data_IF_114329600538
#
_entry.id   IF_114329600538
#
_cell.length_a   1.000
_cell.length_b   1.000
_cell.length_c   1.000
_cell.angle_alpha   90.00
_cell.angle_beta   90.00
_cell.angle_gamma   90.00
#
_symmetry.space_group_name_H-M   'P 1'
#
loop_
_entity.id
_entity.type
_entity.pdbx_description
1 polymer ?
#
# COMPACT_ATOMS: atom_id res chain seq x y z
N UNK A 1 -47.85 -40.78 -23.72
CA UNK A 1 -47.17 -41.72 -23.53
C UNK A 1 -46.12 -42.10 -22.40
N UNK A 2 -46.30 -42.19 -21.34
CA UNK A 2 -46.18 -44.15 -21.17
C UNK A 2 -44.93 -44.77 -21.60
N UNK A 3 -44.08 -44.69 -20.52
CA UNK A 3 -43.77 -45.21 -19.49
C UNK A 3 -42.54 -45.17 -18.14
N UNK A 4 -42.36 -44.85 -16.94
CA UNK A 4 -42.12 -46.16 -15.74
C UNK A 4 -41.67 -47.48 -16.15
N UNK A 5 -40.82 -47.57 -15.03
CA UNK A 5 -40.46 -48.39 -14.17
C UNK A 5 -39.48 -49.11 -13.44
N UNK A 6 -39.36 -48.47 -11.99
CA UNK A 6 -38.21 -49.42 -11.12
C UNK A 6 -38.52 -50.77 -10.60
N UNK A 7 -38.32 -51.71 -10.06
CA UNK A 7 -37.43 -51.82 -9.08
C UNK A 7 -36.12 -52.70 -8.81
N UNK A 8 -35.83 -52.73 -7.86
CA UNK A 8 -35.46 -54.01 -6.69
C UNK A 8 -34.05 -54.71 -7.01
N UNK A 9 -33.36 -54.88 -5.90
CA UNK A 9 -33.31 -56.12 -4.96
C UNK A 9 -32.07 -56.08 -4.54
N UNK A 10 -32.39 -55.74 -2.61
CA UNK A 10 -31.43 -56.45 -1.82
C UNK A 10 -31.32 -57.68 -1.59
N UNK A 11 -30.19 -59.04 -1.47
CA UNK A 11 -29.89 -59.13 -0.11
C UNK A 11 -28.40 -59.63 0.36
N UNK A 12 -28.25 -59.01 1.93
CA UNK A 12 -27.85 -59.94 2.72
C UNK A 12 -26.85 -60.72 3.23
N UNK A 13 -26.09 -60.57 4.29
CA UNK A 13 -25.67 -61.31 5.67
C UNK A 13 -24.94 -62.49 4.82
N UNK A 14 -23.94 -62.18 5.62
CA UNK A 14 -22.95 -63.26 6.69
C UNK A 14 -22.24 -62.71 7.97
N UNK A 15 -22.63 -62.86 9.05
CA UNK A 15 -21.95 -62.99 10.14
C UNK A 15 -21.05 -63.93 10.40
N UNK A 16 -19.47 -63.75 10.94
CA UNK A 16 -18.43 -64.71 11.14
C UNK A 16 -18.03 -64.29 12.45
N UNK A 17 -18.98 -64.63 13.66
CA UNK A 17 -17.84 -64.33 15.06
C UNK A 17 -16.96 -65.36 15.02
N UNK A 18 -15.97 -64.91 15.80
CA UNK A 18 -14.49 -66.50 15.82
C UNK A 18 -14.28 -65.80 17.48
N UNK A 19 -14.20 -66.83 18.03
CA UNK A 19 -14.60 -66.58 19.80
C UNK A 19 -13.10 -67.00 20.10
N UNK A 20 -12.45 -66.28 20.90
CA UNK A 20 -11.80 -66.54 22.37
C UNK A 20 -11.09 -68.07 22.45
N UNK A 21 -9.80 -67.59 22.89
CA UNK A 21 -8.97 -68.62 23.59
C UNK A 21 -8.58 -67.40 24.72
N UNK A 22 -8.82 -67.81 26.19
CA UNK A 22 -8.11 -67.59 27.16
C UNK A 22 -6.59 -68.32 27.43
N UNK A 23 -5.56 -68.10 27.56
CA UNK A 23 -4.79 -68.54 28.92
C UNK A 23 -3.73 -67.56 29.38
N UNK A 24 -3.79 -67.64 30.49
CA UNK A 24 -2.86 -65.99 31.39
C UNK A 24 -1.54 -68.11 31.97
N UNK A 25 -0.52 -67.40 32.64
CA UNK A 25 -0.17 -66.16 33.23
C UNK A 25 1.63 -66.22 33.43
N UNK A 26 2.19 -64.83 34.16
CA UNK A 26 3.45 -64.89 34.71
C UNK A 26 4.04 -64.16 33.89
N UNK A 27 4.92 -63.18 33.84
CA UNK A 27 6.40 -62.96 34.00
C UNK A 27 6.01 -61.16 34.41
N UNK A 28 6.40 -60.72 35.95
CA UNK A 28 6.41 -59.38 36.54
C UNK A 28 7.91 -59.53 36.14
N UNK A 29 8.15 -58.43 35.11
CA UNK A 29 8.71 -57.76 34.48
C UNK A 29 8.94 -55.90 35.08
N UNK A 30 9.75 -55.57 35.57
CA UNK A 30 9.48 -53.80 36.23
C UNK A 30 10.00 -53.49 34.85
N UNK A 31 8.58 -52.34 34.51
CA UNK A 31 9.21 -51.56 33.44
C UNK A 31 9.12 -50.14 34.22
N UNK A 32 10.20 -49.80 34.04
CA UNK A 32 10.51 -48.19 34.24
C UNK A 32 10.21 -47.44 33.41
N UNK A 33 9.22 -46.62 33.53
CA UNK A 33 8.54 -45.74 32.95
C UNK A 33 9.97 -44.39 32.59
N UNK A 34 10.55 -44.32 31.59
CA UNK A 34 11.29 -43.77 31.74
C UNK A 34 10.26 -42.79 30.89
N UNK A 35 9.98 -41.49 31.49
CA UNK A 35 9.10 -40.09 31.27
C UNK A 35 10.22 -39.90 30.76
N UNK A 36 10.35 -40.06 29.49
CA UNK A 36 10.83 -38.89 28.22
C UNK A 36 10.18 -37.63 28.14
N UNK A 37 10.37 -36.69 28.86
CA UNK A 37 10.34 -35.26 28.81
C UNK A 37 10.68 -34.71 27.07
N UNK A 38 9.07 -35.30 26.81
CA UNK A 38 8.74 -34.86 25.36
C UNK A 38 8.89 -33.19 25.18
N UNK A 39 10.31 -32.49 25.32
CA UNK A 39 10.49 -31.18 24.79
C UNK A 39 9.70 -30.45 23.55
N UNK A 40 8.74 -30.11 24.38
CA UNK A 40 7.52 -29.27 22.85
C UNK A 40 8.91 -28.35 22.28
N UNK A 41 9.20 -29.19 21.26
CA UNK A 41 9.31 -28.10 20.18
C UNK A 41 8.64 -27.43 19.86
N UNK A 42 8.84 -25.73 20.17
CA UNK A 42 7.81 -24.50 19.84
C UNK A 42 7.93 -25.10 18.28
N UNK A 43 6.27 -25.58 17.98
CA UNK A 43 6.35 -25.51 16.35
C UNK A 43 6.29 -23.94 16.09
N UNK A 44 7.16 -23.72 15.11
CA UNK A 44 6.85 -21.93 14.62
C UNK A 44 6.24 -21.90 14.14
N UNK A 45 4.88 -21.47 14.57
CA UNK A 45 4.10 -21.08 13.97
C UNK A 45 4.25 -20.61 13.02
N UNK A 46 3.59 -19.85 11.76
CA UNK A 46 3.68 -18.88 11.33
C UNK A 46 3.76 -17.82 12.11
N UNK A 47 4.16 -16.70 12.41
CA UNK A 47 3.60 -15.65 13.14
C UNK A 47 2.76 -14.61 12.00
N UNK A 48 1.73 -14.73 12.30
CA UNK A 48 1.04 -13.74 11.24
C UNK A 48 1.81 -12.60 11.74
N UNK A 49 1.43 -12.01 10.25
CA UNK A 49 2.55 -10.67 10.17
C UNK A 49 1.53 -9.73 9.43
N UNK A 50 1.59 -8.43 9.56
CA UNK A 50 0.59 -7.38 10.32
C UNK A 50 1.01 -6.95 8.34
N UNK A 51 -0.70 -7.01 7.57
CA UNK A 51 -0.45 -6.57 6.62
C UNK A 51 -1.11 -4.94 6.02
N UNK A 52 -0.39 -4.15 5.36
CA UNK A 52 -0.40 -2.85 5.06
C UNK A 52 -0.25 -2.56 3.72
N UNK A 53 -1.24 -1.92 3.68
CA UNK A 53 -1.58 -1.38 2.18
C UNK A 53 -1.29 0.02 1.78
N UNK A 54 -0.29 0.19 1.09
CA UNK A 54 0.32 2.42 0.98
C UNK A 54 0.33 2.75 -0.37
N UNK A 55 0.23 3.97 -0.29
CA UNK A 55 0.17 4.52 -1.56
C UNK A 55 1.71 4.96 -2.24
N UNK A 56 2.14 4.16 -3.31
CA UNK A 56 3.16 4.05 -3.93
C UNK A 56 4.01 5.29 -3.62
N UNK A 57 3.92 6.80 -3.02
CA UNK A 57 4.69 7.96 -2.57
C UNK A 57 5.09 8.03 -1.91
N UNK A 58 4.75 6.67 -0.32
CA UNK A 58 5.41 6.54 0.53
C UNK A 58 6.44 5.27 0.81
N UNK A 59 6.62 4.80 -0.35
CA UNK A 59 7.95 3.96 -0.24
C UNK A 59 9.06 3.93 0.47
N UNK A 60 9.62 4.79 0.16
CA UNK A 60 11.19 5.40 1.35
C UNK A 60 11.25 5.76 2.17
N UNK A 61 9.50 6.31 2.45
CA UNK A 61 9.86 6.58 4.22
C UNK A 61 8.89 5.36 4.77
N UNK A 62 7.97 4.65 4.07
CA UNK A 62 7.42 3.51 4.98
C UNK A 62 8.18 2.43 4.87
N UNK A 63 9.22 1.97 4.54
CA UNK A 63 10.20 1.02 4.47
C UNK A 63 10.99 1.14 5.07
N UNK A 64 11.83 2.40 5.67
CA UNK A 64 12.22 3.05 6.64
C UNK A 64 12.05 2.54 7.86
N UNK A 65 10.64 2.98 7.93
CA UNK A 65 9.69 3.30 9.33
C UNK A 65 9.26 1.66 10.11
N UNK A 66 9.00 0.87 8.75
CA UNK A 66 8.55 -0.48 8.98
C UNK A 66 9.85 -1.03 9.50
N UNK A 67 10.94 -1.05 8.87
CA UNK A 67 12.17 -1.51 9.00
C UNK A 67 12.88 -1.20 10.60
N UNK A 68 12.53 -0.06 11.22
CA UNK A 68 13.11 0.45 12.25
C UNK A 68 11.88 0.22 13.42
N UNK A 69 10.63 -0.45 12.95
CA UNK A 69 9.32 -1.01 14.00
C UNK A 69 9.86 -2.68 14.10
N UNK A 70 9.93 -3.19 13.01
CA UNK A 70 10.69 -4.79 12.83
C UNK A 70 11.93 -5.08 13.70
N UNK A 71 13.20 -4.10 13.18
CA UNK A 71 14.04 -4.33 14.32
C UNK A 71 13.78 -4.24 15.88
N UNK A 72 12.75 -3.59 16.34
CA UNK A 72 12.54 -3.30 17.75
C UNK A 72 11.86 -4.31 18.48
N UNK A 73 10.73 -4.70 18.01
CA UNK A 73 9.52 -4.98 18.50
C UNK A 73 9.61 -6.78 18.01
N UNK A 74 10.37 -7.37 16.85
CA UNK A 74 10.35 -8.40 16.15
C UNK A 74 8.94 -8.71 15.73
N UNK A 75 8.08 -7.75 15.30
CA UNK A 75 6.99 -7.73 14.71
C UNK A 75 7.21 -8.01 13.21
N UNK A 76 6.92 -8.87 12.51
CA UNK A 76 6.53 -8.68 11.30
C UNK A 76 5.58 -8.10 10.37
N UNK A 77 5.87 -7.36 9.48
CA UNK A 77 5.04 -6.42 8.69
C UNK A 77 5.36 -6.76 7.06
N UNK A 78 3.94 -6.60 6.46
CA UNK A 78 4.20 -7.11 5.15
C UNK A 78 3.55 -6.10 4.27
N UNK A 79 4.02 -4.84 3.15
CA UNK A 79 3.81 -3.97 2.93
C UNK A 79 3.53 -4.22 1.80
N UNK A 80 2.25 -3.75 0.97
CA UNK A 80 1.69 -3.65 -0.62
C UNK A 80 1.83 -2.11 -0.91
N UNK A 81 2.30 -1.92 -1.84
CA UNK A 81 2.27 -0.56 -2.68
C UNK A 81 1.56 -0.59 -3.39
N UNK A 82 0.57 0.84 -3.82
CA UNK A 82 0.06 1.08 -4.95
C UNK A 82 -0.48 2.21 -5.44
N UNK A 83 -1.63 2.81 -6.43
CA UNK A 83 -2.03 3.32 -6.58
C UNK A 83 -3.12 3.57 -5.31
N UNK A 84 -3.47 4.69 -4.49
CA UNK A 84 -4.18 4.69 -3.67
C UNK A 84 -5.62 4.29 -3.85
N UNK A 85 -6.15 4.79 -5.38
CA UNK A 85 -7.11 4.79 -5.68
C UNK A 85 -7.77 2.87 -5.98
N UNK A 86 -6.71 2.12 -6.49
CA UNK A 86 -6.74 0.60 -6.69
C UNK A 86 -6.76 0.29 -5.17
N UNK A 87 -5.92 0.56 -4.29
CA UNK A 87 -6.00 -0.07 -2.44
C UNK A 87 -7.44 0.16 -2.05
N UNK A 88 -7.54 1.25 -2.26
CA UNK A 88 -9.24 1.21 -1.54
C UNK A 88 -10.34 0.43 -1.89
N UNK A 89 -10.46 0.23 -3.19
CA UNK A 89 -11.22 -0.65 -3.92
C UNK A 89 -10.50 -1.92 -3.72
N UNK A 90 -9.79 -2.27 -3.71
CA UNK A 90 -9.00 -3.78 -3.13
C UNK A 90 -9.44 -3.80 -2.08
N UNK A 91 -9.49 -2.97 -0.74
CA UNK A 91 -9.77 -3.35 0.70
C UNK A 91 -11.41 -3.29 0.75
N UNK A 92 -12.53 -2.55 -0.13
CA UNK A 92 -13.30 -2.51 -0.21
C UNK A 92 -14.00 -4.00 -0.91
N UNK A 93 -13.39 -4.30 -1.56
CA UNK A 93 -13.66 -6.07 -2.06
C UNK A 93 -12.94 -7.28 -1.19
N UNK A 94 -12.72 -6.83 0.07
CA UNK A 94 -12.41 -7.71 1.01
C UNK A 94 -10.89 -7.93 0.62
N UNK A 95 -10.08 -7.38 0.03
CA UNK A 95 -8.63 -7.76 0.25
C UNK A 95 -7.75 -8.06 2.31
N UNK A 96 -7.45 -8.66 2.05
CA UNK A 96 -6.69 -8.44 3.46
C UNK A 96 -6.16 -7.40 4.13
N UNK A 97 -6.09 -6.41 4.91
CA UNK A 97 -5.32 -5.57 5.08
C UNK A 97 -5.73 -5.21 6.62
N UNK A 98 -4.82 -4.66 7.26
CA UNK A 98 -4.91 -4.04 8.69
C UNK A 98 -4.73 -2.67 9.10
N UNK A 99 -4.07 -2.00 7.96
CA UNK A 99 -3.53 -1.12 8.20
C UNK A 99 -3.68 -0.20 6.61
N UNK A 100 -4.25 0.90 6.01
CA UNK A 100 -4.02 1.60 4.88
C UNK A 100 -3.17 2.90 5.06
N UNK A 101 -2.26 3.26 4.48
CA UNK A 101 -1.77 4.66 4.00
C UNK A 101 -2.46 5.41 3.03
N UNK A 102 -2.95 6.08 2.97
CA UNK A 102 -3.86 6.66 1.65
C UNK A 102 -2.79 8.01 1.06
N UNK A 103 -2.87 8.21 0.12
CA UNK A 103 -2.20 9.91 -0.19
C UNK A 103 -3.12 10.74 -0.72
N UNK A 104 -4.27 10.39 -0.13
CA UNK A 104 -6.05 11.62 -0.32
C UNK A 104 -6.76 11.33 0.42
N UNK A 105 -7.43 12.70 1.02
CA UNK A 105 -8.61 11.88 2.27
C UNK A 105 -9.50 11.49 1.73
N UNK A 106 -10.43 12.00 0.15
CA UNK A 106 -11.56 11.20 -0.35
C UNK A 106 -11.45 9.99 -0.55
N UNK A 107 -10.16 9.18 -0.83
CA UNK A 107 -9.84 7.63 -0.76
C UNK A 107 -9.71 7.43 0.53
N UNK A 108 -9.39 7.91 1.35
CA UNK A 108 -9.56 7.52 2.94
C UNK A 108 -10.83 7.50 3.26
N UNK A 109 -11.75 8.82 2.94
CA UNK A 109 -13.39 9.09 3.14
C UNK A 109 -14.16 7.90 2.24
N UNK A 110 -13.31 7.55 1.54
CA UNK A 110 -14.17 6.14 0.30
C UNK A 110 -13.97 4.69 1.49
N UNK A 111 -13.35 4.70 1.66
CA UNK A 111 -12.84 3.69 3.05
C UNK A 111 -13.78 3.14 4.11
N UNK A 112 -13.11 4.47 4.28
CA UNK A 112 -14.13 4.43 6.08
C UNK A 112 -16.15 4.94 6.06
N UNK A 113 -16.39 5.35 5.03
CA UNK A 113 -17.69 5.02 4.68
C UNK A 113 -18.54 3.63 4.26
N UNK A 114 -17.34 3.11 4.07
CA UNK A 114 -18.36 1.46 3.38
C UNK A 114 -17.46 0.27 4.87
N UNK A 115 -16.43 0.48 5.20
CA UNK A 115 -15.67 -0.04 6.40
C UNK A 115 -15.85 0.14 8.10
N UNK A 116 -15.92 -0.32 9.12
CA UNK A 116 -15.88 0.33 10.64
C UNK A 116 -14.19 0.08 10.09
N UNK A 117 -13.63 1.69 9.77
CA UNK A 117 -12.05 1.75 10.08
C UNK A 117 -11.97 2.05 12.24
N UNK A 118 -11.84 1.16 12.66
CA UNK A 118 -11.07 1.63 14.09
C UNK A 118 -10.60 3.09 14.36
N UNK A 119 -9.23 3.61 13.58
CA UNK A 119 -8.56 4.87 13.84
C UNK A 119 -7.91 5.37 13.10
N UNK A 120 -8.29 6.71 12.41
CA UNK A 120 -7.56 7.34 11.23
C UNK A 120 -6.78 8.46 11.65
N UNK A 121 -5.97 9.14 11.03
CA UNK A 121 -5.25 10.51 12.01
C UNK A 121 -4.40 10.53 10.56
N UNK A 122 -4.19 11.73 10.14
CA UNK A 122 -3.31 12.33 9.09
C UNK A 122 -1.96 12.41 9.09
N UNK A 123 -1.47 11.38 8.88
CA UNK A 123 0.36 11.01 9.28
C UNK A 123 1.28 12.37 9.07
N UNK A 124 1.15 12.44 7.90
CA UNK A 124 2.01 13.54 7.13
C UNK A 124 1.33 14.27 5.93
N UNK A 125 1.80 15.12 5.37
CA UNK A 125 1.45 16.13 4.06
C UNK A 125 2.63 16.24 3.27
N UNK A 126 2.04 16.79 2.03
CA UNK A 126 3.29 16.61 0.56
C UNK A 126 3.01 17.97 -0.23
N UNK A 127 4.35 18.21 -0.88
CA UNK A 127 4.09 19.19 -2.15
C UNK A 127 3.68 19.05 -3.12
N UNK A 128 2.89 19.03 -4.42
CA UNK A 128 3.13 18.98 -5.68
C UNK A 128 3.68 19.92 -6.92
N UNK A 129 4.63 19.26 -7.46
CA UNK A 129 5.77 20.07 -8.08
C UNK A 129 5.84 19.34 -9.33
N UNK A 130 6.20 19.92 -10.07
CA UNK A 130 7.15 19.68 -11.86
C UNK A 130 8.44 19.79 -11.93
N UNK A 131 8.28 18.67 -12.41
CA UNK A 131 10.01 18.49 -13.21
C UNK A 131 9.97 17.96 -14.29
N UNK A 132 11.17 17.77 -15.11
CA UNK A 132 11.73 17.98 -16.63
C UNK A 132 13.15 16.80 -15.89
N UNK A 133 13.42 15.99 -17.28
CA UNK A 133 14.57 15.21 -17.83
C UNK A 133 16.09 16.09 -16.95
N UNK A 134 16.65 15.97 -16.31
CA UNK A 134 18.29 16.11 -16.62
C UNK A 134 18.73 15.77 -17.78
N UNK A 135 18.92 16.57 -18.79
CA UNK A 135 19.03 16.27 -20.18
C UNK A 135 20.66 16.90 -20.25
N UNK A 136 21.26 16.33 -20.93
CA UNK A 136 23.17 16.63 -20.87
C UNK A 136 23.14 17.65 -21.75
N UNK A 137 22.48 18.09 -22.33
CA UNK A 137 22.71 19.33 -23.18
C UNK A 137 21.98 20.64 -22.66
N UNK A 138 21.66 20.83 -21.19
CA UNK A 138 20.66 22.05 -20.94
C UNK A 138 21.76 22.08 -19.08
N UNK A 139 23.15 21.52 -19.13
CA UNK A 139 24.56 22.57 -18.29
C UNK A 139 23.93 24.08 -17.96
N UNK A 140 23.72 24.88 -19.06
CA UNK A 140 23.62 26.11 -19.71
C UNK A 140 22.19 27.13 -19.90
N UNK A 141 21.40 26.38 -19.97
CA UNK A 141 19.88 27.01 -20.40
C UNK A 141 19.34 27.30 -18.86
N UNK A 142 18.49 28.57 -19.06
CA UNK A 142 17.80 28.83 -18.44
C UNK A 142 16.53 28.29 -17.77
N UNK A 143 16.51 27.38 -16.60
CA UNK A 143 15.01 26.73 -16.02
C UNK A 143 14.06 27.73 -16.64
N UNK A 144 12.92 27.48 -17.94
CA UNK A 144 11.97 28.28 -17.79
C UNK A 144 11.37 28.41 -16.52
N UNK A 145 9.98 29.26 -16.82
CA UNK A 145 9.20 29.63 -15.62
C UNK A 145 8.35 28.65 -15.52
N UNK A 146 7.63 28.10 -14.49
CA UNK A 146 6.79 26.97 -14.66
C UNK A 146 5.81 27.28 -15.56
N UNK A 147 4.99 28.31 -15.61
CA UNK A 147 4.23 29.29 -16.58
C UNK A 147 4.49 28.75 -18.19
N UNK A 148 5.97 29.43 -18.21
CA UNK A 148 6.11 29.01 -19.70
C UNK A 148 6.34 27.56 -20.15
N UNK A 149 7.00 27.15 -19.20
CA UNK A 149 7.22 25.56 -19.20
C UNK A 149 5.38 25.06 -19.90
N UNK A 150 4.98 24.76 -18.64
CA UNK A 150 3.20 24.75 -19.06
C UNK A 150 2.44 25.19 -20.64
N UNK A 151 3.44 26.35 -20.82
CA UNK A 151 2.50 26.92 -22.02
C UNK A 151 2.92 26.25 -23.17
N UNK A 152 3.92 25.39 -23.53
CA UNK A 152 4.10 25.00 -25.02
C UNK A 152 3.86 24.05 -25.41
N UNK A 153 3.37 24.48 -26.46
CA UNK A 153 2.56 22.72 -27.01
C UNK A 153 2.87 21.87 -27.52
N UNK A 154 4.07 21.97 -27.63
CA UNK A 154 4.97 20.66 -28.36
C UNK A 154 5.59 19.87 -27.31
N UNK A 155 5.29 20.11 -25.55
CA UNK A 155 6.01 19.47 -24.57
C UNK A 155 4.70 18.33 -24.30
N UNK A 156 5.55 17.21 -23.51
CA UNK A 156 4.27 16.08 -23.20
C UNK A 156 4.65 16.04 -21.96
N UNK A 157 3.94 15.71 -20.98
CA UNK A 157 4.08 15.71 -19.52
C UNK A 157 3.07 14.25 -18.74
N UNK A 158 4.04 13.49 -18.04
CA UNK A 158 3.41 12.49 -17.33
C UNK A 158 2.62 12.92 -16.31
N UNK A 159 1.53 12.55 -16.08
CA UNK A 159 0.62 13.17 -15.08
C UNK A 159 -0.10 11.32 -14.36
N UNK A 160 -0.36 11.15 -13.21
CA UNK A 160 -0.81 9.70 -12.34
C UNK A 160 -2.07 10.35 -13.31
N UNK A 161 -2.96 8.96 -13.49
CA UNK A 161 -4.32 9.24 -13.79
C UNK A 161 -5.34 10.34 -13.08
N UNK A 162 -5.67 11.45 -13.71
CA UNK A 162 -6.67 12.47 -13.41
C UNK A 162 -8.04 12.22 -12.50
N UNK A 163 -8.14 11.22 -12.86
CA UNK A 163 -9.62 10.96 -12.60
C UNK A 163 -9.69 9.82 -11.33
N UNK A 164 -8.42 9.10 -10.92
CA UNK A 164 -8.45 8.28 -10.06
C UNK A 164 -7.32 8.30 -8.85
N UNK A 165 -6.28 8.76 -8.81
CA UNK A 165 -4.40 8.66 -8.75
C UNK A 165 -4.67 10.09 -7.99
N UNK A 166 -4.03 9.96 -6.78
CA UNK A 166 -3.83 11.44 -5.50
C UNK A 166 -3.25 12.47 -6.53
N UNK A 167 -2.11 12.14 -7.07
CA UNK A 167 -1.13 13.69 -7.51
C UNK A 167 -1.66 13.52 -8.87
N UNK A 168 -2.53 12.64 -9.34
CA UNK A 168 -3.35 13.03 -10.94
C UNK A 168 -4.58 13.82 -10.53
N UNK A 169 -5.34 13.70 -9.39
CA UNK A 169 -6.45 14.48 -8.98
C UNK A 169 -5.70 15.96 -8.31
N UNK A 170 -4.80 15.84 -7.70
CA UNK A 170 -4.26 17.26 -7.31
C UNK A 170 -3.37 17.96 -8.33
N UNK A 171 -2.70 17.64 -9.10
CA UNK A 171 -2.71 17.93 -10.87
C UNK A 171 -3.33 18.63 -11.43
N UNK A 172 -4.79 17.47 -11.67
CA UNK A 172 -5.72 18.21 -12.62
C UNK A 172 -6.65 19.42 -11.70
N UNK A 173 -6.87 19.49 -10.81
CA UNK A 173 -7.46 20.52 -9.70
C UNK A 173 -6.49 21.79 -9.93
N UNK A 174 -5.48 21.72 -9.54
CA UNK A 174 -4.71 23.14 -10.37
C UNK A 174 -4.75 23.30 -11.50
N UNK A 175 -4.23 22.70 -11.96
CA UNK A 175 -4.75 22.67 -13.46
C UNK A 175 -5.78 23.41 -14.18
N UNK A 176 -7.31 23.25 -13.51
CA UNK A 176 -8.66 23.25 -13.67
C UNK A 176 -8.51 25.02 -13.16
N UNK A 177 -8.12 24.92 -11.80
CA UNK A 177 -8.04 26.31 -11.12
C UNK A 177 -7.32 27.62 -11.62
N UNK A 178 -5.94 27.15 -12.65
CA UNK A 178 -5.47 27.70 -13.19
C UNK A 178 -5.75 28.14 -14.26
N UNK A 179 -6.95 27.33 -14.79
CA UNK A 179 -7.22 28.00 -16.53
C UNK A 179 -6.25 26.95 -17.52
N UNK A 180 -5.34 26.32 -16.91
CA UNK A 180 -4.24 25.60 -17.82
C UNK A 180 -4.95 24.43 -18.78
N UNK A 181 -5.70 23.66 -17.77
CA UNK A 181 -6.16 21.88 -18.19
C UNK A 181 -6.53 22.08 -19.59
N UNK A 182 -7.43 22.63 -20.38
CA UNK A 182 -7.88 23.03 -21.94
C UNK A 182 -6.87 22.60 -22.75
N UNK A 183 -5.64 23.01 -22.18
CA UNK A 183 -4.89 23.09 -23.56
C UNK A 183 -3.76 22.78 -23.09
N UNK A 184 -3.27 22.06 -22.08
CA UNK A 184 -1.95 20.89 -21.57
C UNK A 184 -3.18 19.49 -21.64
N UNK A 185 -4.16 19.06 -21.61
CA UNK A 185 -4.95 18.34 -21.17
C UNK A 185 -4.51 16.78 -22.74
N UNK A 186 -4.72 17.64 -23.83
CA UNK A 186 -3.79 17.11 -25.01
C UNK A 186 -2.39 16.69 -25.23
N UNK A 187 -1.33 16.95 -24.45
CA UNK A 187 -0.29 16.75 -24.18
C UNK A 187 -0.04 16.00 -22.54
N UNK A 188 -0.72 15.44 -21.91
CA UNK A 188 -0.64 14.84 -20.89
C UNK A 188 -0.45 12.62 -21.59
N UNK A 189 0.59 12.50 -20.62
CA UNK A 189 0.31 11.14 -20.59
C UNK A 189 0.20 10.36 -19.33
N UNK A 190 -1.36 9.82 -19.08
CA UNK A 190 -1.86 9.51 -18.06
C UNK A 190 -1.05 8.01 -17.25
N UNK A 191 -0.62 7.63 -16.43
CA UNK A 191 0.05 6.76 -16.06
C UNK A 191 -0.33 6.22 -14.28
N UNK A 192 0.25 4.95 -14.05
CA UNK A 192 -0.87 4.10 -13.14
C UNK A 192 -0.56 4.57 -11.63
N UNK A 193 0.56 5.47 -11.06
CA UNK A 193 0.35 6.16 -10.14
C UNK A 193 1.67 7.18 -10.34
N UNK A 194 1.83 8.18 -9.30
CA UNK A 194 3.20 9.09 -8.94
C UNK A 194 4.52 8.36 -9.63
N UNK A 195 4.98 7.23 -9.24
CA UNK A 195 6.68 6.86 -9.25
C UNK A 195 5.98 6.47 -10.79
N UNK A 196 5.46 5.96 -11.64
CA UNK A 196 5.35 5.65 -13.14
C UNK A 196 5.65 7.25 -13.67
N UNK A 197 5.37 8.18 -13.30
CA UNK A 197 4.90 9.71 -13.98
C UNK A 197 6.39 9.87 -13.42
N UNK A 198 7.10 10.12 -12.33
CA UNK A 198 8.57 9.83 -12.27
C UNK A 198 9.58 8.88 -13.12
N UNK A 199 8.92 7.96 -13.08
CA UNK A 199 9.70 7.16 -13.69
C UNK A 199 9.88 7.53 -15.82
N UNK A 200 9.08 7.92 -16.14
CA UNK A 200 8.94 8.70 -17.60
C UNK A 200 9.76 9.88 -17.58
N UNK A 201 9.86 10.52 -16.84
CA UNK A 201 10.33 12.05 -17.04
C UNK A 201 12.11 11.40 -16.29
N UNK A 202 12.17 10.55 -15.83
CA UNK A 202 13.87 10.12 -15.47
C UNK A 202 14.39 9.93 -16.65
N UNK A 203 13.36 8.63 -17.54
CA UNK A 203 13.93 8.50 -18.94
C UNK A 203 14.24 8.82 -20.27
N UNK A 204 13.78 9.79 -19.81
CA UNK A 204 13.86 11.29 -21.03
C UNK A 204 12.26 10.43 -21.89
N UNK A 205 11.47 9.99 -21.28
CA UNK A 205 10.02 9.54 -22.31
C UNK A 205 9.14 10.86 -22.39
N UNK A 206 9.50 12.12 -21.70
CA UNK A 206 8.12 12.71 -21.34
C UNK A 206 9.54 13.99 -21.21
N UNK A 207 8.58 14.90 -21.39
CA UNK A 207 9.56 16.72 -21.33
C UNK A 207 9.22 17.11 -19.98
N UNK A 208 8.25 16.72 -19.07
CA UNK A 208 7.79 17.14 -18.12
C UNK A 208 6.87 16.10 -17.31
N UNK A 209 6.62 16.16 -16.00
CA UNK A 209 5.60 15.57 -15.41
C UNK A 209 5.19 16.43 -13.78
N UNK A 210 3.92 15.85 -13.61
CA UNK A 210 3.25 16.42 -12.41
C UNK A 210 4.10 15.63 -11.21
N UNK A 211 4.82 15.27 -9.51
CA UNK A 211 4.98 14.50 -9.15
C UNK A 211 5.10 15.23 -7.82
N UNK A 212 5.32 14.57 -6.45
CA UNK A 212 5.54 14.80 -5.22
C UNK A 212 7.03 15.40 -4.95
N UNK A 213 6.90 16.55 -4.15
CA UNK A 213 8.52 16.56 -3.72
C UNK A 213 9.45 15.75 -3.27
N UNK A 214 8.82 14.85 -2.37
CA UNK A 214 9.09 13.67 -1.56
C UNK A 214 9.63 12.40 -3.16
N UNK A 215 8.98 12.33 -4.34
CA UNK A 215 9.37 11.65 -5.00
C UNK A 215 11.25 11.70 -5.73
N UNK A 216 11.15 13.13 -5.61
CA UNK A 216 12.87 13.21 -6.43
C UNK A 216 14.07 13.61 -5.05
N UNK A 217 13.46 13.49 -4.06
CA UNK A 217 14.35 13.78 -2.84
C UNK A 217 15.79 13.35 -3.51
N UNK A 218 15.91 12.00 -3.65
CA UNK A 218 17.04 11.21 -4.66
C UNK A 218 17.13 11.14 -5.65
N UNK A 219 16.64 11.49 -6.57
CA UNK A 219 16.47 11.34 -8.01
C UNK A 219 17.55 12.55 -8.34
N UNK A 220 18.85 12.02 -9.05
CA UNK A 220 19.41 12.75 -10.12
C UNK A 220 19.11 13.45 -11.41
N UNK A 221 18.35 12.27 -11.97
CA UNK A 221 17.59 12.47 -13.32
C UNK A 221 16.52 13.45 -13.99
N UNK A 222 16.44 14.07 -12.67
CA UNK A 222 15.44 14.94 -12.89
C UNK A 222 15.50 15.92 -12.31
N UNK A 223 15.34 17.40 -12.87
CA UNK A 223 15.53 18.54 -12.26
C UNK A 223 14.19 19.39 -12.12
N UNK A 224 14.36 20.37 -11.03
CA UNK A 224 12.63 20.86 -10.49
C UNK A 224 12.60 22.04 -11.54
N UNK A 225 11.22 22.30 -11.87
CA UNK A 225 10.99 23.35 -13.07
C UNK A 225 10.08 24.47 -11.55
N UNK A 226 9.33 23.86 -10.64
CA UNK A 226 8.68 24.86 -9.78
C UNK A 226 7.43 24.40 -8.76
N UNK A 227 6.98 24.74 -8.60
CA UNK A 227 6.13 24.30 -7.36
C UNK A 227 4.50 24.62 -7.64
N UNK A 228 3.87 23.27 -7.40
CA UNK A 228 2.37 24.01 -8.17
C UNK A 228 2.10 24.66 -6.92
N UNK A 229 0.63 25.77 -7.06
CA UNK A 229 0.36 26.57 -5.43
C UNK A 229 -0.67 25.78 -5.03
N UNK A 230 -0.48 25.57 -3.73
CA UNK A 230 -1.11 24.78 -3.23
C UNK A 230 -2.52 25.16 -2.69
N UNK A 231 -2.72 26.19 -2.98
CA UNK A 231 -4.20 27.14 -3.26
C UNK A 231 -4.97 26.42 -4.16
N UNK A 232 -4.12 26.15 -5.43
CA UNK A 232 -5.25 25.67 -6.20
C UNK A 232 -5.50 24.27 -6.14
N UNK A 233 -5.13 23.58 -5.25
CA UNK A 233 -5.99 21.85 -5.16
C UNK A 233 -5.71 22.12 -3.83
N UNK A 234 -7.07 20.74 -3.66
CA UNK A 234 -7.03 20.60 -1.86
C UNK A 234 -5.78 19.99 -1.16
N UNK A 235 -5.84 19.96 0.48
CA UNK A 235 -4.83 19.66 0.87
C UNK A 235 -4.48 18.42 1.12
N UNK A 236 -3.09 17.84 -0.11
CA UNK A 236 -2.37 17.24 -0.24
C UNK A 236 -1.76 15.80 1.67
N UNK A 237 -2.54 15.15 2.12
CA UNK A 237 -2.83 14.55 3.57
C UNK A 237 -2.48 13.50 2.85
N UNK A 238 -1.60 12.51 4.11
CA UNK A 238 -1.61 10.88 4.06
C UNK A 238 -2.51 10.86 5.22
N UNK A 239 -3.80 9.83 5.49
CA UNK A 239 -4.03 9.70 6.11
C UNK A 239 -3.92 7.84 6.34
N UNK A 240 -2.93 7.90 7.42
CA UNK A 240 -3.71 6.70 8.18
C UNK A 240 -4.68 6.20 8.79
N UNK A 241 -5.17 4.77 8.75
CA UNK A 241 -6.19 3.93 8.87
C UNK A 241 -5.84 2.73 9.78
N UNK A 242 -6.23 2.32 10.61
CA UNK A 242 -6.46 0.94 11.18
C UNK A 242 -7.70 0.47 10.61
N UNK A 243 -7.78 -0.47 10.30
CA UNK A 243 -8.91 -1.03 9.77
C UNK A 243 -9.87 -1.89 10.75
N UNK A 244 -8.67 -2.40 11.26
CA UNK A 244 -9.60 -3.60 12.63
C UNK A 244 -8.84 -3.21 13.87
N UNK A 245 -9.46 -3.21 15.20
CA UNK A 245 -8.22 -3.35 16.60
C UNK A 245 -8.22 -4.05 17.04
N UNK A 246 -8.67 -5.71 16.55
CA UNK A 246 -8.66 -7.00 17.11
C UNK A 246 -7.26 -7.31 16.88
N UNK A 247 -6.17 -6.85 15.63
CA UNK A 247 -4.94 -7.06 15.91
C UNK A 247 -3.90 -6.36 16.24
N UNK A 248 -3.41 -6.66 17.76
CA UNK A 248 -2.39 -6.07 18.83
C UNK A 248 -1.22 -5.45 18.06
N UNK A 249 -0.55 -6.47 17.11
CA UNK A 249 0.35 -6.20 15.99
C UNK A 249 0.06 -4.58 15.68
N UNK A 250 -1.53 -4.71 14.65
CA UNK A 250 -1.27 -3.91 13.87
C UNK A 250 -1.63 -2.84 14.53
N UNK A 251 -2.12 -2.56 16.05
CA UNK A 251 -2.29 -1.09 16.79
C UNK A 251 -0.96 -1.02 17.27
N UNK A 252 0.18 -1.59 17.50
CA UNK A 252 1.02 -1.41 17.82
C UNK A 252 1.93 -0.43 16.79
N UNK A 253 2.13 -0.96 15.49
CA UNK A 253 2.29 -0.55 14.33
C UNK A 253 1.93 1.02 13.78
N UNK A 254 0.77 1.09 13.76
CA UNK A 254 -0.14 2.19 13.78
C UNK A 254 0.68 3.18 15.06
N UNK A 255 0.31 3.10 16.24
CA UNK A 255 0.83 3.87 17.15
C UNK A 255 2.43 4.07 16.90
N UNK A 256 3.04 3.20 16.56
CA UNK A 256 4.72 3.59 16.30
C UNK A 256 4.57 4.89 14.98
N UNK A 257 3.90 4.48 13.86
CA UNK A 257 3.87 5.66 12.90
C UNK A 257 3.47 7.06 13.04
N UNK A 258 2.62 6.96 14.03
CA UNK A 258 2.17 8.38 14.79
C UNK A 258 2.75 8.71 15.59
N UNK A 259 3.79 8.45 15.93
CA UNK A 259 4.77 8.30 16.87
C UNK A 259 5.61 9.34 16.48
N UNK A 260 6.82 10.41 17.25
CA UNK A 260 7.54 11.48 16.46
C UNK A 260 8.89 10.62 15.95
N UNK A 261 8.56 9.38 16.56
CA UNK A 261 10.13 8.26 15.78
C UNK A 261 9.55 7.97 14.25
N UNK A 262 8.06 7.18 14.24
CA UNK A 262 7.51 6.76 13.32
C UNK A 262 7.41 8.16 12.14
N UNK A 263 6.97 9.31 12.82
CA UNK A 263 6.87 10.10 11.29
C UNK A 263 8.25 10.79 11.13
N UNK A 264 9.49 10.55 12.13
CA UNK A 264 10.79 11.11 11.54
C UNK A 264 10.78 10.69 10.32
N UNK A 265 10.83 9.06 10.16
CA UNK A 265 11.30 8.59 9.03
C UNK A 265 10.50 9.30 7.51
N UNK A 266 9.49 9.75 7.93
CA UNK A 266 8.60 10.62 6.52
C UNK A 266 9.53 11.96 6.50
N UNK A 267 9.15 13.17 7.60
CA UNK A 267 9.96 14.01 7.52
C UNK A 267 11.64 13.87 6.69
N UNK A 268 12.06 13.39 7.51
CA UNK A 268 13.87 13.12 7.12
C UNK A 268 13.51 13.27 5.32
N UNK A 269 12.78 12.49 4.98
CA UNK A 269 12.43 12.49 3.50
C UNK A 269 11.89 13.37 2.76
N UNK A 270 11.62 14.89 3.20
CA UNK A 270 10.86 15.80 2.72
C UNK A 270 9.10 15.87 2.99
N UNK A 271 8.53 15.01 3.60
CA UNK A 271 6.99 15.04 4.13
C UNK A 271 6.84 15.96 5.06
N UNK A 272 5.63 16.51 4.84
CA UNK A 272 5.72 17.90 6.49
C UNK A 272 4.60 17.63 6.70
N UNK A 273 4.89 18.15 8.04
CA UNK A 273 3.99 18.16 9.27
C UNK A 273 2.48 18.70 8.93
N UNK A 274 1.04 17.93 8.86
CA UNK A 274 0.11 18.62 8.57
C UNK A 274 -0.59 19.18 9.59
N UNK A 275 -0.38 19.57 10.64
CA UNK A 275 -0.57 20.67 11.75
C UNK A 275 0.28 22.06 12.06
N UNK A 276 1.90 21.74 11.03
CA UNK A 276 2.01 23.37 11.10
C UNK A 276 2.30 24.34 9.98
#
# INVERSE_FOLDING_TARGET
MRNALTPNNRPADSSQAVSISLYSPLLRGVFLLSLSAMACADANMPQERTLMLAAASTIDALEAAVKDFESKTGIGVDVSFGPTSTIARQIEQGAPADLLLSANGSWADYVDDRLAVARRVTLVSNQLIVVKPVTNQLKNETVPSLREFLSDPQLRFAIADPNSVPAGIYARQALEASGFWESIEPQLVPTVDVRAALALVSRDEVDGGFVYATDVAKNSDVTYVGPIDPMLHDVIEYPLLLLDETGEEAAELFKFLISDRGRKHFLDRGFTDPYR
#
